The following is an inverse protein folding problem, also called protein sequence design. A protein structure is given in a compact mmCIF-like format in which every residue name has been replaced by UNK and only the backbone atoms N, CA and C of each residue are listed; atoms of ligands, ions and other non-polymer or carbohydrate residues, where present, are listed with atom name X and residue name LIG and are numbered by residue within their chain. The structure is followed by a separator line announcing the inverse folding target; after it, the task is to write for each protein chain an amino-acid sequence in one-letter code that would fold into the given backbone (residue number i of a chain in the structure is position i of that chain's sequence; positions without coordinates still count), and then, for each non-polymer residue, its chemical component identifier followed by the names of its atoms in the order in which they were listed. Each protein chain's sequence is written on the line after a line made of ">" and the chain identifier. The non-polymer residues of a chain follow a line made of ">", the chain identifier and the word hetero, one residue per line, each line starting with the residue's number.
data_IF_546032111080
#
_entry.id   IF_546032111080
#
_cell.length_a   1.000
_cell.length_b   1.000
_cell.length_c   1.000
_cell.angle_alpha   90.00
_cell.angle_beta   90.00
_cell.angle_gamma   90.00
#
_symmetry.space_group_name_H-M   'P 1'
#
loop_
_entity.id
_entity.type
_entity.pdbx_description
1 polymer ?
#
# COMPACT_ATOMS: atom_id res chain seq x y z
N UNK A 1 35.40 -23.23 -1.18
CA UNK A 1 34.09 -22.99 -1.37
C UNK A 1 33.78 -21.84 -2.51
N UNK A 2 32.93 -22.42 -3.28
CA UNK A 2 32.49 -22.00 -4.15
C UNK A 2 31.79 -21.12 -4.82
N UNK A 3 32.03 -20.26 -5.35
CA UNK A 3 31.51 -19.07 -5.98
C UNK A 3 30.98 -19.16 -7.61
N UNK A 4 29.80 -19.64 -8.05
CA UNK A 4 29.16 -19.70 -8.64
C UNK A 4 28.77 -18.79 -10.00
N UNK A 5 29.17 -18.57 -10.99
CA UNK A 5 28.16 -17.42 -12.18
C UNK A 5 27.42 -18.02 -12.84
N UNK A 6 25.89 -17.00 -12.54
CA UNK A 6 24.91 -16.99 -13.31
C UNK A 6 25.50 -16.80 -14.66
N UNK A 7 25.02 -17.62 -15.52
CA UNK A 7 24.90 -17.76 -17.23
C UNK A 7 24.21 -16.73 -17.53
N UNK A 8 25.26 -15.46 -18.23
CA UNK A 8 25.11 -15.19 -19.68
C UNK A 8 24.18 -16.05 -20.71
N UNK A 9 22.97 -15.82 -20.68
CA UNK A 9 22.48 -16.41 -21.44
C UNK A 9 22.38 -15.75 -23.13
N UNK A 10 22.69 -16.44 -24.08
CA UNK A 10 22.42 -16.53 -25.32
C UNK A 10 23.42 -15.56 -26.47
N UNK A 11 24.96 -15.93 -26.51
CA UNK A 11 25.45 -15.84 -28.11
C UNK A 11 24.62 -16.47 -29.41
N UNK A 12 24.09 -15.77 -30.03
CA UNK A 12 23.60 -16.00 -31.24
C UNK A 12 24.80 -16.68 -32.24
N UNK A 13 24.54 -18.21 -32.32
CA UNK A 13 25.54 -18.82 -32.91
C UNK A 13 25.38 -18.52 -34.61
N UNK A 14 26.21 -17.24 -35.65
CA UNK A 14 26.38 -18.31 -37.01
C UNK A 14 26.23 -19.35 -37.18
N UNK A 15 25.24 -19.51 -38.62
CA UNK A 15 25.39 -21.18 -39.22
C UNK A 15 26.26 -20.50 -40.32
N UNK A 16 27.75 -21.10 -40.51
CA UNK A 16 28.12 -21.36 -41.46
C UNK A 16 27.43 -21.67 -42.59
N UNK A 17 27.75 -20.69 -43.79
CA UNK A 17 27.19 -20.88 -45.52
C UNK A 17 28.32 -21.52 -46.20
N UNK A 18 28.33 -22.57 -46.23
CA UNK A 18 28.57 -23.57 -47.33
C UNK A 18 27.91 -24.58 -47.97
N UNK A 19 27.34 -24.49 -49.29
CA UNK A 19 26.43 -25.15 -50.51
C UNK A 19 25.93 -24.60 -51.68
N UNK A 20 27.92 -24.79 -52.38
CA UNK A 20 27.00 -25.04 -53.94
C UNK A 20 26.35 -26.06 -54.74
N UNK A 21 25.59 -25.50 -55.09
CA UNK A 21 24.57 -26.96 -56.25
C UNK A 21 23.98 -25.84 -57.02
N UNK A 22 24.10 -26.42 -58.19
CA UNK A 22 23.33 -25.60 -59.41
C UNK A 22 22.36 -25.21 -59.73
N UNK A 23 22.10 -24.34 -60.51
CA UNK A 23 20.57 -23.39 -60.65
C UNK A 23 19.43 -23.96 -61.36
N UNK A 24 18.16 -24.15 -60.43
CA UNK A 24 17.11 -24.52 -61.35
C UNK A 24 16.02 -23.24 -61.64
N UNK A 25 15.72 -23.20 -62.29
CA UNK A 25 14.98 -21.96 -62.87
C UNK A 25 13.39 -21.83 -61.86
N UNK A 26 13.60 -20.47 -61.05
CA UNK A 26 12.86 -20.49 -60.24
C UNK A 26 11.02 -19.72 -61.61
N UNK A 27 10.40 -21.02 -60.56
CA UNK A 27 9.07 -20.33 -60.85
C UNK A 27 8.25 -19.24 -59.97
N UNK A 28 8.40 -17.97 -60.21
CA UNK A 28 8.12 -16.61 -60.23
C UNK A 28 6.21 -17.10 -59.68
N UNK A 29 5.54 -17.07 -58.92
CA UNK A 29 4.17 -16.86 -58.47
C UNK A 29 4.16 -15.26 -58.57
N UNK A 30 3.56 -14.76 -60.06
CA UNK A 30 3.41 -13.66 -60.30
C UNK A 30 2.37 -12.88 -59.08
N UNK A 31 2.70 -12.28 -58.31
CA UNK A 31 2.17 -11.16 -57.40
C UNK A 31 1.73 -10.57 -58.07
N UNK A 32 0.00 -10.28 -57.79
CA UNK A 32 -0.71 -8.84 -58.40
C UNK A 32 -0.13 -7.62 -57.98
N UNK A 33 0.16 -6.67 -59.18
CA UNK A 33 0.30 -5.97 -58.74
C UNK A 33 0.15 -5.22 -57.36
N UNK A 34 1.23 -4.65 -56.55
CA UNK A 34 0.95 -4.30 -55.18
C UNK A 34 0.69 -2.52 -55.70
N UNK A 35 -1.22 -2.83 -55.30
CA UNK A 35 -1.74 -1.19 -55.69
C UNK A 35 -1.22 -0.70 -54.44
N UNK A 36 -0.43 0.24 -54.63
CA UNK A 36 0.08 1.40 -53.19
C UNK A 36 -1.18 2.07 -53.64
N UNK A 37 -2.37 1.69 -52.96
CA UNK A 37 -3.07 2.43 -52.06
C UNK A 37 -2.01 3.73 -51.30
N UNK A 38 -2.25 4.61 -51.70
CA UNK A 38 -1.92 5.97 -51.40
C UNK A 38 -3.04 6.02 -50.08
N UNK A 39 -2.38 5.22 -48.96
CA UNK A 39 -3.32 5.50 -47.32
C UNK A 39 -3.30 7.14 -47.21
N UNK A 40 -4.38 7.96 -46.92
CA UNK A 40 -4.43 9.24 -46.78
C UNK A 40 -3.54 9.60 -45.79
N UNK A 41 -2.43 9.99 -46.13
CA UNK A 41 -1.57 10.25 -44.74
C UNK A 41 -2.38 11.55 -44.29
N UNK A 42 -3.09 12.11 -44.76
CA UNK A 42 -4.00 13.58 -43.53
C UNK A 42 -4.70 12.38 -42.95
N UNK A 43 -6.02 11.02 -43.36
CA UNK A 43 -6.20 10.48 -41.84
C UNK A 43 -6.06 9.60 -41.23
N UNK A 44 -4.18 9.78 -41.58
CA UNK A 44 -3.80 9.02 -40.46
C UNK A 44 -3.61 9.79 -39.90
N UNK A 45 -3.07 11.17 -39.48
CA UNK A 45 -2.47 12.14 -39.06
C UNK A 45 -3.73 13.19 -38.51
N UNK A 46 -5.12 13.12 -38.56
CA UNK A 46 -6.56 13.10 -38.33
C UNK A 46 -6.92 12.60 -37.16
N UNK A 47 -6.44 10.83 -37.06
CA UNK A 47 -6.66 10.14 -36.54
C UNK A 47 -5.78 10.05 -35.25
N UNK A 48 -4.65 10.62 -35.63
CA UNK A 48 -3.80 10.61 -34.73
C UNK A 48 -3.69 11.59 -33.45
N UNK A 49 -4.37 12.61 -33.82
CA UNK A 49 -4.62 14.24 -33.17
C UNK A 49 -5.78 13.82 -32.39
N UNK A 50 -7.14 12.96 -32.88
CA UNK A 50 -7.91 12.90 -32.19
C UNK A 50 -7.49 12.09 -31.43
N UNK A 51 -7.10 11.00 -31.21
CA UNK A 51 -6.64 9.82 -30.10
C UNK A 51 -5.94 10.58 -28.98
N UNK A 52 -4.91 11.41 -29.57
CA UNK A 52 -4.16 12.05 -28.21
C UNK A 52 -5.01 13.35 -27.65
N UNK A 53 -5.85 13.92 -28.21
CA UNK A 53 -6.77 14.93 -27.27
C UNK A 53 -7.84 13.79 -26.93
N UNK A 54 -8.16 12.71 -26.98
CA UNK A 54 -8.50 12.24 -26.23
C UNK A 54 -8.23 11.28 -25.03
N UNK A 55 -6.65 10.85 -25.31
CA UNK A 55 -6.60 10.46 -24.20
C UNK A 55 -5.65 12.00 -23.28
N UNK A 56 -5.66 12.65 -23.82
CA UNK A 56 -5.03 14.21 -22.71
C UNK A 56 -6.36 14.32 -21.73
N UNK A 57 -7.59 14.79 -22.69
CA UNK A 57 -8.69 15.13 -21.77
C UNK A 57 -8.82 13.94 -20.81
N UNK A 58 -8.67 12.77 -21.11
CA UNK A 58 -9.03 11.61 -19.84
C UNK A 58 -8.22 12.10 -19.09
N UNK A 59 -6.83 11.62 -19.25
CA UNK A 59 -6.12 12.35 -18.41
C UNK A 59 -5.53 13.13 -17.61
N UNK A 60 -6.16 14.42 -18.17
CA UNK A 60 -6.34 15.73 -17.55
C UNK A 60 -7.74 15.44 -16.66
N UNK A 61 -8.97 15.03 -16.94
CA UNK A 61 -10.12 14.74 -16.56
C UNK A 61 -9.73 13.69 -15.03
N UNK A 62 -8.99 13.19 -15.10
CA UNK A 62 -8.58 12.14 -13.66
C UNK A 62 -7.86 12.46 -13.09
N UNK A 63 -6.70 13.27 -13.72
CA UNK A 63 -5.86 14.18 -12.75
C UNK A 63 -5.95 15.54 -12.06
N UNK A 64 -7.37 15.53 -12.71
CA UNK A 64 -7.94 17.12 -11.98
C UNK A 64 -8.80 16.90 -10.73
N UNK A 65 -8.89 15.51 -10.24
CA UNK A 65 -9.52 15.28 -8.60
C UNK A 65 -8.31 15.53 -7.91
N UNK A 66 -8.71 16.61 -7.10
CA UNK A 66 -7.65 16.54 -5.90
C UNK A 66 -8.00 15.79 -4.85
N UNK A 67 -7.22 15.66 -4.02
CA UNK A 67 -7.43 14.29 -2.62
C UNK A 67 -8.54 14.46 -1.78
N UNK A 68 -9.00 13.39 -1.33
CA UNK A 68 -9.92 13.29 -0.39
C UNK A 68 -9.45 13.33 0.82
N UNK A 69 -9.31 14.41 1.22
CA UNK A 69 -8.40 14.30 2.66
C UNK A 69 -9.52 14.63 3.85
N UNK A 70 -10.82 14.32 3.78
CA UNK A 70 -11.97 14.52 4.57
C UNK A 70 -11.99 15.27 5.67
N UNK A 71 -11.27 16.35 5.32
CA UNK A 71 -10.83 17.21 6.68
C UNK A 71 -9.77 16.77 7.75
N UNK A 72 -9.48 15.70 7.59
CA UNK A 72 -8.07 15.48 7.78
C UNK A 72 -6.67 16.06 8.01
N UNK A 73 -6.34 15.96 9.06
CA UNK A 73 -4.74 17.09 9.25
C UNK A 73 -3.68 16.40 10.10
N UNK A 74 -2.52 15.67 9.75
CA UNK A 74 -1.66 15.57 10.40
C UNK A 74 -1.58 16.37 11.25
N UNK A 75 -1.03 16.10 13.04
CA UNK A 75 -0.33 16.75 14.18
C UNK A 75 0.70 16.43 14.69
N UNK A 76 1.70 17.36 15.25
CA UNK A 76 3.01 17.25 15.77
C UNK A 76 2.39 16.28 16.60
N UNK A 77 1.49 16.16 17.40
CA UNK A 77 1.33 15.85 18.86
C UNK A 77 0.08 14.33 19.02
N UNK A 78 0.31 13.76 17.65
CA UNK A 78 -0.44 12.52 17.54
C UNK A 78 -0.47 11.60 18.80
N UNK A 79 0.26 11.56 19.97
CA UNK A 79 0.04 11.07 21.01
C UNK A 79 -1.02 11.56 22.10
N UNK A 80 -0.97 13.10 21.93
CA UNK A 80 -1.80 13.47 23.16
C UNK A 80 -3.48 13.68 22.31
N UNK A 81 -3.68 13.34 21.76
CA UNK A 81 -4.71 12.67 20.39
C UNK A 81 -5.49 11.38 20.48
N UNK A 82 -4.19 10.65 20.64
CA UNK A 82 -4.43 9.01 21.34
C UNK A 82 -4.73 8.64 22.29
N UNK A 83 -6.21 8.93 22.73
CA UNK A 83 -6.43 8.80 23.80
C UNK A 83 -6.45 7.11 24.83
N UNK A 84 -7.04 6.16 23.80
CA UNK A 84 -7.18 4.53 23.92
C UNK A 84 -8.27 4.16 24.73
N UNK A 85 -9.51 4.83 24.68
CA UNK A 85 -10.61 4.61 26.05
C UNK A 85 -10.28 2.67 25.86
N UNK A 86 -10.74 2.44 24.96
CA UNK A 86 -10.79 0.99 25.03
C UNK A 86 -9.48 -0.03 25.34
N UNK A 87 -8.44 0.38 24.70
CA UNK A 87 -7.16 -0.42 25.53
C UNK A 87 -7.11 0.17 27.45
N UNK A 88 -7.38 1.54 27.58
CA UNK A 88 -7.54 1.93 28.42
C UNK A 88 -8.27 0.77 30.10
N UNK A 89 -9.35 0.04 29.20
CA UNK A 89 -10.01 -1.43 29.84
C UNK A 89 -8.91 -2.53 30.65
N UNK A 90 -7.98 -2.21 29.84
CA UNK A 90 -7.37 -3.77 30.29
C UNK A 90 -5.63 -2.95 30.39
N UNK A 91 -5.38 -1.61 30.38
CA UNK A 91 -3.93 -1.50 30.63
C UNK A 91 -4.19 -0.28 31.35
N UNK A 92 -2.74 0.24 31.74
CA UNK A 92 -2.70 1.65 32.09
C UNK A 92 -1.90 2.35 31.09
N UNK A 93 -1.82 3.69 30.87
CA UNK A 93 -1.02 4.58 29.83
C UNK A 93 0.68 4.79 31.07
N UNK A 94 1.55 4.39 30.18
CA UNK A 94 3.10 4.23 30.82
C UNK A 94 3.79 5.90 30.77
N UNK A 95 4.24 6.04 31.13
CA UNK A 95 4.54 7.53 31.21
C UNK A 95 5.66 7.90 29.80
N UNK A 96 6.12 7.02 28.98
CA UNK A 96 6.93 6.82 27.49
C UNK A 96 6.06 7.34 26.60
N UNK A 97 6.35 8.18 25.56
CA UNK A 97 5.50 8.84 24.58
C UNK A 97 6.20 9.29 24.11
N UNK A 98 6.35 9.51 22.34
CA UNK A 98 6.83 10.08 21.65
C UNK A 98 6.48 10.04 20.21
N UNK A 99 6.01 11.45 20.16
CA UNK A 99 5.35 11.78 18.46
C UNK A 99 6.16 12.47 17.64
N UNK A 100 5.89 12.21 16.45
CA UNK A 100 6.89 12.85 15.13
C UNK A 100 5.95 12.97 14.21
N UNK A 101 6.22 14.01 13.20
CA UNK A 101 5.47 14.27 12.20
C UNK A 101 6.96 14.28 11.27
N UNK A 102 6.53 13.98 9.92
CA UNK A 102 7.28 14.58 8.63
C UNK A 102 5.94 14.81 7.73
N UNK A 103 7.01 15.47 6.49
CA UNK A 103 5.98 15.67 5.33
C UNK A 103 6.77 16.16 4.37
N UNK A 104 6.56 15.93 2.98
CA UNK A 104 6.80 16.27 1.53
C UNK A 104 5.20 17.05 0.83
N UNK A 105 5.73 17.27 -0.55
CA UNK A 105 4.80 18.09 -1.27
C UNK A 105 3.22 16.77 -1.70
N UNK A 106 3.88 15.52 -1.38
CA UNK A 106 3.07 14.25 -1.54
C UNK A 106 2.23 13.42 -0.41
N UNK A 107 3.32 13.22 0.48
CA UNK A 107 2.44 13.17 1.75
C UNK A 107 3.19 13.72 2.73
N UNK A 108 2.19 13.53 4.21
CA UNK A 108 2.21 14.16 5.21
C UNK A 108 2.11 12.72 6.20
N UNK A 109 3.14 12.84 7.23
CA UNK A 109 2.73 11.69 8.06
C UNK A 109 3.07 12.08 9.66
N UNK A 110 2.56 11.17 10.62
CA UNK A 110 2.48 11.79 12.16
C UNK A 110 2.56 10.12 12.34
N UNK A 111 3.33 9.83 13.23
CA UNK A 111 3.54 8.86 14.26
C UNK A 111 3.46 9.36 15.89
N UNK A 112 3.27 8.32 16.50
CA UNK A 112 2.79 7.90 18.65
C UNK A 112 3.78 6.86 18.34
N UNK A 113 4.48 6.20 19.62
CA UNK A 113 5.01 5.66 19.78
C UNK A 113 4.80 5.69 21.22
N UNK A 114 4.74 4.89 22.31
CA UNK A 114 4.51 4.63 23.61
C UNK A 114 4.34 3.26 24.46
N UNK A 115 4.45 3.24 25.86
CA UNK A 115 4.53 2.35 26.71
C UNK A 115 3.14 1.93 27.10
N UNK A 116 2.53 0.76 27.32
CA UNK A 116 1.55 0.66 28.21
C UNK A 116 1.70 -0.43 29.42
N UNK A 117 1.36 -0.31 30.70
CA UNK A 117 1.58 -0.69 31.55
C UNK A 117 0.50 -1.59 32.24
N UNK A 118 0.75 -2.31 33.13
CA UNK A 118 0.17 -2.92 33.83
C UNK A 118 -1.25 -2.56 35.13
N UNK A 119 -2.63 -2.49 35.07
CA UNK A 119 -3.46 -2.13 35.94
C UNK A 119 -2.94 -2.95 37.80
N UNK A 120 -2.60 -4.13 37.41
CA UNK A 120 -2.09 -4.36 38.65
C UNK A 120 -0.28 -4.87 38.43
N UNK A 121 -0.21 -4.21 39.65
CA UNK A 121 1.64 -4.71 39.45
C UNK A 121 2.62 -3.66 38.73
N UNK A 122 3.87 -3.18 39.11
CA UNK A 122 4.75 -2.40 38.50
C UNK A 122 4.71 -3.17 36.92
N UNK A 123 5.31 -2.41 35.94
CA UNK A 123 6.00 -2.50 34.56
C UNK A 123 5.26 -2.66 33.47
N UNK A 124 6.16 -2.56 32.28
CA UNK A 124 5.66 -2.56 31.03
C UNK A 124 4.49 -3.82 30.50
N UNK A 125 3.74 -3.56 30.38
CA UNK A 125 2.73 -4.43 29.44
C UNK A 125 2.87 -4.67 28.32
N UNK A 126 2.90 -3.50 27.42
CA UNK A 126 3.06 -3.62 25.61
C UNK A 126 2.93 -2.58 25.71
N UNK A 127 3.43 -2.29 23.96
CA UNK A 127 3.66 -1.19 23.29
C UNK A 127 2.87 -0.64 22.33
N UNK A 128 2.38 0.47 22.37
CA UNK A 128 1.52 0.98 20.96
C UNK A 128 2.33 1.81 20.00
N UNK A 129 1.63 1.47 18.88
CA UNK A 129 2.26 2.72 17.31
C UNK A 129 0.86 3.33 16.79
N UNK A 130 0.95 4.09 16.30
CA UNK A 130 -0.44 4.36 16.19
C UNK A 130 0.67 5.03 14.47
N UNK A 131 -0.18 5.26 13.61
CA UNK A 131 0.26 6.43 12.83
C UNK A 131 -0.83 6.63 11.78
N UNK A 132 -0.59 7.76 10.97
CA UNK A 132 -1.21 8.25 10.33
C UNK A 132 -0.38 8.84 9.12
N UNK A 133 -0.72 8.50 7.87
CA UNK A 133 -0.28 9.02 6.51
C UNK A 133 -1.31 9.60 5.66
N UNK A 134 -1.07 11.09 5.49
CA UNK A 134 -2.35 11.32 4.69
C UNK A 134 -1.53 11.91 3.15
N UNK A 135 -2.15 11.36 2.06
CA UNK A 135 -1.61 11.45 0.84
C UNK A 135 -2.68 12.53 -0.14
N UNK A 136 -1.73 13.18 -0.32
CA UNK A 136 -1.74 14.82 -1.02
C UNK A 136 -1.70 14.35 -2.06
N UNK A 137 -1.50 13.75 -3.15
CA UNK A 137 -1.30 13.27 -4.82
C UNK A 137 -1.91 11.96 -5.13
N UNK A 138 -1.67 11.26 -4.59
CA UNK A 138 -1.76 9.73 -4.88
C UNK A 138 -3.03 9.02 -4.19
N UNK A 139 -3.94 8.45 -4.69
CA UNK A 139 -4.78 7.35 -3.97
C UNK A 139 -3.87 6.13 -3.81
N UNK A 140 -4.01 5.99 -2.37
CA UNK A 140 -3.61 5.17 -1.81
C UNK A 140 -4.08 3.46 -2.00
N UNK A 141 -5.27 3.14 -2.24
CA UNK A 141 -5.72 2.84 -2.44
C UNK A 141 -5.73 1.43 -3.12
N UNK A 142 -4.51 1.12 -3.87
CA UNK A 142 -4.42 -0.37 -4.44
C UNK A 142 -3.06 -0.89 -4.16
N UNK A 143 -2.64 0.19 -3.53
CA UNK A 143 -1.40 -0.13 -2.47
C UNK A 143 -1.93 -0.84 -1.14
N UNK A 144 -2.73 -0.29 -0.35
CA UNK A 144 -3.99 -0.47 0.72
C UNK A 144 -4.73 -2.14 0.66
N UNK A 145 -4.62 -2.08 -0.17
CA UNK A 145 -5.21 -3.74 -0.78
C UNK A 145 -4.53 -4.65 -1.11
N UNK A 146 -3.48 -4.33 -1.76
CA UNK A 146 -1.90 -5.27 -2.24
C UNK A 146 -1.54 -5.28 -0.52
N UNK A 147 -1.34 -4.39 0.50
CA UNK A 147 -0.45 -4.91 1.77
C UNK A 147 -1.78 -5.48 2.26
N UNK A 148 -2.66 -5.20 2.12
CA UNK A 148 -3.51 -6.23 2.86
C UNK A 148 -3.50 -8.31 2.47
N UNK A 149 -3.51 -7.96 0.78
CA UNK A 149 -3.01 -9.41 0.49
C UNK A 149 -1.81 -10.25 0.63
N UNK A 150 -0.88 -9.03 0.75
CA UNK A 150 0.42 -9.27 1.39
C UNK A 150 0.45 -9.93 2.51
N UNK A 151 0.01 -9.18 3.72
CA UNK A 151 -0.23 -9.27 5.10
C UNK A 151 -0.54 -11.07 5.06
N UNK A 152 -1.65 -11.49 4.54
CA UNK A 152 -2.00 -12.77 4.68
C UNK A 152 -0.88 -13.92 4.05
N UNK A 153 -0.05 -13.23 3.60
CA UNK A 153 0.82 -14.65 2.81
C UNK A 153 1.99 -14.06 3.63
N UNK A 154 2.67 -13.93 4.32
CA UNK A 154 3.83 -13.01 5.09
C UNK A 154 4.37 -14.22 5.89
N UNK A 155 3.18 -14.80 6.44
CA UNK A 155 3.55 -16.40 7.58
C UNK A 155 2.68 -17.53 7.10
N UNK A 156 2.51 -18.03 6.13
CA UNK A 156 1.21 -19.08 6.26
C UNK A 156 0.64 -19.62 7.59
N UNK A 157 -0.65 -19.68 7.98
CA UNK A 157 -1.42 -20.17 8.79
C UNK A 157 -1.10 -19.57 10.05
N UNK A 158 -0.49 -18.08 10.45
CA UNK A 158 0.67 -17.79 11.76
C UNK A 158 -0.20 -16.11 12.06
N UNK A 159 -0.61 -15.98 10.40
CA UNK A 159 -0.84 -14.38 10.43
C UNK A 159 -2.51 -14.44 10.52
N UNK A 160 -3.39 -13.93 11.24
CA UNK A 160 -4.59 -13.68 10.85
C UNK A 160 -5.34 -12.34 10.60
N UNK A 161 -5.44 -12.36 9.11
CA UNK A 161 -5.55 -11.13 8.33
C UNK A 161 -7.97 -11.14 8.39
N UNK A 162 -7.80 -10.14 8.89
CA UNK A 162 -9.49 -9.96 9.20
C UNK A 162 -9.90 -8.90 8.86
N UNK A 163 -11.45 -8.52 8.11
CA UNK A 163 -11.55 -7.18 7.51
C UNK A 163 -12.47 -7.06 8.74
N UNK A 164 -12.63 -5.45 8.92
CA UNK A 164 -12.98 -5.06 10.04
C UNK A 164 -13.61 -3.76 9.51
N UNK A 165 -15.37 -4.41 9.33
CA UNK A 165 -16.26 -3.49 9.11
C UNK A 165 -16.92 -2.65 9.99
N UNK A 166 -16.89 -1.45 9.38
CA UNK A 166 -17.50 -0.18 10.05
C UNK A 166 -16.40 1.00 10.54
N UNK A 167 -14.89 1.14 9.82
CA UNK A 167 -14.39 1.48 10.23
C UNK A 167 -13.63 2.29 8.54
N UNK A 168 -13.55 3.46 8.73
CA UNK A 168 -13.28 4.23 7.31
C UNK A 168 -14.17 3.70 5.96
N UNK A 169 -13.56 3.68 5.05
CA UNK A 169 -14.29 3.15 3.52
C UNK A 169 -13.33 1.88 3.60
N UNK A 170 -12.20 1.52 3.36
CA UNK A 170 -11.85 0.31 3.89
C UNK A 170 -11.21 -0.35 5.53
N UNK A 171 -11.34 -1.29 6.06
CA UNK A 171 -10.23 -1.81 7.21
C UNK A 171 -9.86 -3.07 7.10
N UNK A 172 -9.32 -3.31 8.17
CA UNK A 172 -8.40 -4.85 7.90
C UNK A 172 -7.64 -4.54 9.69
N UNK A 173 -7.59 -5.94 10.35
CA UNK A 173 -6.51 -6.16 10.96
C UNK A 173 -5.65 -7.42 10.85
N UNK A 174 -4.67 -7.30 11.39
CA UNK A 174 -3.74 -8.30 11.31
C UNK A 174 -3.51 -8.70 12.51
N UNK A 175 -3.25 -9.73 13.03
CA UNK A 175 -3.13 -10.76 14.22
C UNK A 175 -1.92 -11.78 14.20
N UNK A 176 -0.65 -10.95 14.54
CA UNK A 176 0.62 -12.24 14.92
C UNK A 176 1.15 -12.05 15.79
N UNK A 177 0.97 -13.55 16.28
CA UNK A 177 1.83 -13.39 17.78
C UNK A 177 1.29 -12.96 18.72
N UNK A 178 1.87 -11.85 19.33
CA UNK A 178 1.14 -10.91 20.47
C UNK A 178 1.01 -9.75 19.91
N UNK A 179 1.00 -9.23 18.72
CA UNK A 179 0.71 -8.02 17.92
C UNK A 179 -0.51 -8.40 17.49
N UNK A 180 -1.33 -6.67 17.74
CA UNK A 180 -2.57 -6.85 17.37
C UNK A 180 -2.49 -5.65 16.18
N UNK A 181 -2.44 -5.30 14.78
CA UNK A 181 -2.66 -4.14 14.44
C UNK A 181 -3.39 -3.59 13.17
N UNK A 182 -4.74 -2.73 13.39
CA UNK A 182 -5.44 -2.27 12.44
C UNK A 182 -5.34 -1.24 11.94
N UNK A 183 -5.28 -1.61 10.63
CA UNK A 183 -5.30 -0.76 9.39
C UNK A 183 -6.51 -0.38 8.82
N UNK A 184 -6.51 1.16 8.25
CA UNK A 184 -8.16 1.71 7.88
C UNK A 184 -7.80 2.83 6.60
N UNK A 185 -8.32 2.87 6.12
CA UNK A 185 -8.39 3.56 5.02
C UNK A 185 -9.55 4.51 4.76
N UNK A 186 -9.77 5.78 5.23
CA UNK A 186 -10.72 6.90 4.59
C UNK A 186 -10.39 8.03 3.92
N UNK A 187 -11.19 8.04 2.60
CA UNK A 187 -10.67 8.65 1.87
C UNK A 187 -9.14 8.80 1.44
N UNK A 188 -8.33 9.59 1.09
CA UNK A 188 -6.51 9.82 1.17
C UNK A 188 -6.18 9.67 2.30
N UNK A 189 -6.48 9.05 3.36
CA UNK A 189 -5.98 9.21 4.92
C UNK A 189 -5.49 7.92 5.80
N UNK A 190 -4.53 6.98 5.68
CA UNK A 190 -4.28 5.70 5.86
C UNK A 190 -4.00 6.24 7.20
N UNK A 191 -4.40 5.20 8.43
CA UNK A 191 -4.22 5.10 9.96
C UNK A 191 -3.95 3.57 10.25
N UNK A 192 -2.81 3.60 10.73
CA UNK A 192 -2.69 2.38 11.68
C UNK A 192 -2.06 2.42 12.81
N UNK A 193 -2.66 1.14 13.89
CA UNK A 193 -2.89 0.93 15.28
C UNK A 193 -2.46 -0.18 15.59
N UNK A 194 -0.69 -0.46 16.02
CA UNK A 194 -0.50 -1.32 16.61
C UNK A 194 -0.15 -1.70 17.86
N UNK A 195 -0.60 -2.75 18.59
CA UNK A 195 0.08 -3.17 20.06
C UNK A 195 0.46 -4.43 20.12
N UNK A 196 1.57 -4.37 20.34
CA UNK A 196 2.48 -5.82 20.81
C UNK A 196 2.52 -5.72 22.37
N UNK A 197 1.82 -6.89 22.96
CA UNK A 197 1.91 -7.30 24.65
C UNK A 197 2.97 -7.95 24.41
N UNK A 198 3.52 -7.62 25.77
CA UNK A 198 5.52 -7.73 26.57
C UNK A 198 4.95 -9.67 26.71
N UNK A 199 6.26 -10.39 26.42
CA UNK A 199 6.18 -11.66 27.10
C UNK A 199 5.64 -12.10 28.67
N UNK A 200 5.91 -11.36 29.49
CA UNK A 200 5.61 -11.10 30.81
C UNK A 200 4.71 -10.52 30.98
N UNK A 201 3.45 -9.43 29.74
CA UNK A 201 2.19 -9.19 30.46
C UNK A 201 1.06 -9.91 30.75
N UNK A 202 1.37 -11.10 31.29
CA UNK A 202 -0.08 -12.26 31.63
C UNK A 202 -1.00 -12.34 30.25
N UNK A 203 -2.33 -12.61 30.53
CA UNK A 203 -3.32 -13.12 29.70
C UNK A 203 -4.47 -12.10 28.74
N UNK A 204 -3.51 -10.92 28.21
CA UNK A 204 -3.62 -10.83 27.19
C UNK A 204 -3.75 -11.25 25.57
N UNK A 205 -4.20 -12.09 24.81
CA UNK A 205 -4.28 -12.57 24.07
C UNK A 205 -4.39 -11.67 22.53
N UNK A 206 -4.00 -12.25 21.68
CA UNK A 206 -4.34 -10.99 20.07
C UNK A 206 -5.86 -10.99 20.01
N UNK A 207 -6.51 -12.14 20.16
CA UNK A 207 -7.97 -12.21 19.74
C UNK A 207 -8.95 -11.06 20.81
N UNK A 208 -8.06 -10.75 21.95
CA UNK A 208 -8.77 -9.70 23.02
C UNK A 208 -8.31 -8.38 22.66
N UNK A 209 -6.99 -8.45 22.16
CA UNK A 209 -6.87 -6.92 21.76
C UNK A 209 -7.55 -6.32 20.92
N UNK A 210 -7.47 -7.45 19.75
CA UNK A 210 -8.66 -6.85 17.91
C UNK A 210 -9.34 -5.43 18.41
N UNK A 211 -10.55 -6.16 19.47
CA UNK A 211 -11.67 -5.25 19.32
C UNK A 211 -11.21 -3.89 20.14
N UNK A 212 -10.40 -4.15 20.95
CA UNK A 212 -9.73 -2.52 21.60
C UNK A 212 -9.01 -1.93 20.63
N UNK A 213 -8.17 -2.21 20.13
CA UNK A 213 -7.19 -1.48 18.79
C UNK A 213 -8.27 -1.17 17.87
N UNK A 214 -9.23 -2.20 17.15
CA UNK A 214 -10.45 -1.49 16.50
C UNK A 214 -11.23 -0.27 16.77
N UNK A 215 -11.68 -0.26 18.01
CA UNK A 215 -12.00 0.61 19.22
C UNK A 215 -11.17 1.97 19.09
N UNK A 216 -10.42 1.69 19.63
CA UNK A 216 -9.14 3.16 19.52
C UNK A 216 -8.82 3.77 18.23
N UNK A 217 -8.47 2.79 17.28
CA UNK A 217 -8.38 4.09 15.97
C UNK A 217 -9.17 4.72 15.56
N UNK A 218 -10.51 3.74 15.90
CA UNK A 218 -11.66 5.08 15.51
C UNK A 218 -11.78 6.16 16.23
N UNK A 219 -11.80 5.76 17.78
CA UNK A 219 -11.70 7.24 18.31
C UNK A 219 -10.39 7.60 18.02
N UNK A 220 -9.63 7.93 17.81
CA UNK A 220 -8.46 8.65 16.98
C UNK A 220 -8.87 9.23 15.61
N UNK A 221 -9.53 8.97 14.92
CA UNK A 221 -9.75 9.25 13.44
C UNK A 221 -10.83 10.66 13.35
N UNK A 222 -11.88 9.66 14.73
CA UNK A 222 -12.78 11.41 14.64
C UNK A 222 -12.61 12.41 15.32
N UNK A 223 -11.00 12.25 16.29
CA UNK A 223 -10.38 13.32 16.94
C UNK A 223 -9.97 14.17 15.93
N UNK A 224 -8.88 13.76 15.23
CA UNK A 224 -8.31 13.81 13.54
C UNK A 224 -9.05 14.63 12.68
N UNK A 225 -10.92 13.82 12.64
CA UNK A 225 -11.86 14.51 11.64
C UNK A 225 -11.97 15.92 12.34
N UNK A 226 -11.97 16.32 13.62
CA UNK A 226 -12.49 17.71 13.99
C UNK A 226 -11.53 18.98 13.13
N UNK A 227 -12.16 19.86 13.06
CA UNK A 227 -11.44 20.84 12.63
C UNK A 227 -10.67 22.14 12.78
#
# INVERSE_FOLDING_TARGET
>A
MENGPWAAGGAISEPELVGSGPAAPAHRPELPPASRRRRPLGALLVGALAASAVWGAGLYAFGAQGPDLRGYRVSDRLCSLLAMPHLATAFDRGSRWESTRSGSEAVDTADCSGELERKEGAGRAATVTASMVLHKRTDPGAEFDAARATAAERIPGRTEVRTAKGLGDRAYTVVHGRTATVHVLDGDAEFTLSVSAARAGGRVTPERLRPLVAGDIGALMRRLSTP
#
